data_IF_613048649761
#
_entry.id   IF_613048649761
#
_cell.length_a   1.000
_cell.length_b   1.000
_cell.length_c   1.000
_cell.angle_alpha   90.00
_cell.angle_beta   90.00
_cell.angle_gamma   90.00
#
_symmetry.space_group_name_H-M   'P 1'
#
loop_
_entity.id
_entity.type
_entity.pdbx_description
1 polymer ?
#
# COMPACT_ATOMS: atom_id res chain seq x y z
N UNK A 1 2.97 8.08 -11.26
CA UNK A 1 4.23 8.18 -10.65
C UNK A 1 3.60 7.87 -9.14
N UNK A 2 4.16 6.61 -7.99
CA UNK A 2 3.94 7.47 -6.41
C UNK A 2 5.17 8.04 -6.00
N UNK A 3 4.81 8.25 -5.27
CA UNK A 3 5.83 9.30 -4.08
C UNK A 3 5.86 7.97 -2.79
N UNK A 4 6.88 6.95 -2.77
CA UNK A 4 7.62 6.01 -2.15
C UNK A 4 7.78 6.86 -0.53
N UNK A 5 6.80 6.96 0.39
CA UNK A 5 7.15 7.28 1.67
C UNK A 5 8.14 6.51 2.36
N UNK A 6 7.89 5.50 2.74
CA UNK A 6 8.75 4.03 3.27
C UNK A 6 10.02 4.11 3.14
N UNK A 7 10.51 5.20 1.70
CA UNK A 7 11.81 5.35 1.52
C UNK A 7 12.48 6.83 2.38
N UNK A 8 11.81 7.08 2.81
CA UNK A 8 11.62 9.06 3.67
C UNK A 8 11.24 8.40 5.19
N UNK A 9 10.79 7.44 5.40
CA UNK A 9 10.59 7.20 6.76
C UNK A 9 10.04 5.56 7.01
N UNK A 10 10.79 4.96 6.93
CA UNK A 10 10.46 3.19 7.17
C UNK A 10 9.36 2.59 8.24
N UNK A 11 9.67 3.85 9.61
CA UNK A 11 8.76 3.57 10.64
C UNK A 11 7.35 4.03 10.96
N UNK A 12 7.12 4.88 8.99
CA UNK A 12 5.66 5.04 9.02
C UNK A 12 4.49 3.70 9.34
N UNK A 13 3.63 4.07 9.55
CA UNK A 13 2.38 3.07 10.56
C UNK A 13 1.35 3.35 9.52
N UNK A 14 0.65 4.73 9.33
CA UNK A 14 0.13 4.80 9.01
C UNK A 14 0.18 6.55 7.78
N UNK A 15 -0.40 6.75 6.85
CA UNK A 15 -0.69 7.92 6.09
C UNK A 15 -1.94 8.14 5.55
N UNK A 16 -2.50 9.39 5.30
CA UNK A 16 -3.03 9.61 4.07
C UNK A 16 -2.55 9.66 2.18
N UNK A 17 -3.17 9.24 1.64
CA UNK A 17 -3.12 9.32 0.49
C UNK A 17 -4.43 9.66 -0.81
N UNK A 18 -3.83 9.81 -1.93
CA UNK A 18 -5.12 9.95 -2.68
C UNK A 18 -5.60 8.95 -4.15
N UNK A 19 -6.13 8.33 -4.22
CA UNK A 19 -6.26 7.35 -4.97
C UNK A 19 -5.98 8.32 -6.62
N UNK A 20 -5.49 7.49 -7.04
CA UNK A 20 -4.80 7.88 -8.65
C UNK A 20 -5.27 7.05 -9.85
N UNK A 21 -5.06 5.95 -9.82
CA UNK A 21 -5.94 5.43 -10.55
C UNK A 21 -6.25 3.97 -10.15
N UNK A 22 -7.19 3.25 -10.55
CA UNK A 22 -7.84 1.67 -10.35
C UNK A 22 -7.67 1.00 -11.55
N UNK A 23 -7.18 0.14 -11.59
CA UNK A 23 -6.41 -1.08 -12.91
C UNK A 23 -7.74 -1.55 -13.16
N UNK A 24 -7.67 -2.32 -14.23
CA UNK A 24 -8.59 -3.49 -14.69
C UNK A 24 -9.26 -4.48 -13.52
N UNK A 25 -7.66 -5.16 -13.17
CA UNK A 25 -7.82 -6.21 -12.07
C UNK A 25 -8.26 -5.53 -10.68
N UNK A 26 -8.78 -4.59 -10.32
CA UNK A 26 -9.15 -3.97 -9.73
C UNK A 26 -7.88 -3.41 -8.63
N UNK A 27 -6.70 -3.38 -8.97
CA UNK A 27 -5.59 -3.02 -8.27
C UNK A 27 -5.64 -1.57 -8.26
N UNK A 28 -5.25 -1.03 -7.18
CA UNK A 28 -5.22 0.51 -6.44
C UNK A 28 -4.06 1.05 -6.72
N UNK A 29 -3.45 2.44 -6.66
CA UNK A 29 -2.50 3.06 -7.20
C UNK A 29 -2.84 4.75 -6.58
N UNK A 30 -2.03 4.68 -5.22
CA UNK A 30 -2.31 5.94 -4.46
C UNK A 30 -1.18 6.85 -5.28
N UNK A 31 -1.26 8.57 -4.77
CA UNK A 31 -0.32 9.47 -5.38
C UNK A 31 0.96 9.62 -4.27
N UNK A 32 0.54 8.73 -2.79
CA UNK A 32 1.82 8.42 -2.30
C UNK A 32 1.59 6.94 -1.39
N UNK A 33 2.59 6.49 -1.06
CA UNK A 33 2.42 5.50 -0.47
C UNK A 33 3.24 4.45 0.91
N UNK A 34 3.09 4.46 2.26
CA UNK A 34 3.25 3.62 2.98
C UNK A 34 4.10 2.28 2.67
N UNK A 35 3.08 1.44 1.72
CA UNK A 35 3.39 -0.15 1.26
C UNK A 35 4.21 -0.08 1.31
N UNK A 36 5.46 -1.11 1.04
CA UNK A 36 6.98 -1.77 0.69
C UNK A 36 6.44 -2.84 -0.73
N UNK A 37 6.52 -2.24 -1.86
CA UNK A 37 6.50 -3.48 -2.69
C UNK A 37 6.51 -4.83 -2.76
N UNK A 38 6.58 -6.17 -3.16
CA UNK A 38 7.58 -7.13 -3.15
C UNK A 38 8.87 -7.00 -3.49
N UNK A 39 9.91 -6.70 -3.44
CA UNK A 39 11.23 -6.65 -4.15
C UNK A 39 12.52 -7.33 -2.91
N UNK A 40 13.32 -8.15 -4.17
CA UNK A 40 14.34 -8.78 -3.11
C UNK A 40 14.00 -10.24 -2.89
N UNK A 41 12.98 -10.69 -2.86
CA UNK A 41 12.55 -11.77 -2.11
C UNK A 41 11.77 -11.82 -1.22
N UNK A 42 11.69 -10.33 -0.46
CA UNK A 42 10.65 -10.04 0.88
C UNK A 42 9.49 -9.83 0.01
N UNK A 43 8.30 -10.40 1.02
CA UNK A 43 6.93 -9.93 0.42
C UNK A 43 6.48 -8.69 0.81
N UNK A 44 5.43 -8.12 -0.33
CA UNK A 44 5.21 -6.64 -0.03
C UNK A 44 4.25 -6.71 0.64
N UNK A 45 3.94 -5.39 1.18
CA UNK A 45 3.42 -5.12 2.62
C UNK A 45 2.00 -5.17 2.50
N UNK A 46 0.85 -5.79 3.59
CA UNK A 46 -0.32 -5.70 3.83
C UNK A 46 -0.62 -4.85 5.05
N UNK A 47 -1.72 -4.88 4.30
CA UNK A 47 -2.69 -3.66 5.84
C UNK A 47 -3.92 -3.00 4.90
N UNK A 48 -4.47 -1.84 5.32
CA UNK A 48 -5.75 -1.60 4.58
C UNK A 48 -5.63 0.00 4.55
N UNK A 49 -6.56 -0.12 3.76
CA UNK A 49 -7.00 1.61 2.86
C UNK A 49 -8.36 1.51 3.87
N UNK A 50 -8.60 2.96 4.52
CA UNK A 50 -9.90 3.64 5.09
C UNK A 50 -10.07 4.36 4.16
N UNK A 51 -11.45 4.65 3.61
CA UNK A 51 -11.96 5.47 2.73
C UNK A 51 -13.74 5.75 3.37
N UNK A 52 -13.62 7.34 4.69
CA UNK A 52 -15.21 7.25 5.45
C UNK A 52 -15.21 6.01 6.12
N UNK A 53 -16.24 5.17 5.86
CA UNK A 53 -16.78 3.87 7.02
C UNK A 53 -16.33 2.96 6.26
N UNK A 54 -15.61 3.00 4.78
CA UNK A 54 -15.07 1.74 4.29
C UNK A 54 -13.70 1.10 4.32
N UNK A 55 -13.45 -0.12 4.56
CA UNK A 55 -12.61 -0.33 5.10
C UNK A 55 -12.10 -1.56 3.78
N UNK A 56 -11.22 -0.88 3.38
CA UNK A 56 -10.46 -1.86 2.04
C UNK A 56 -8.85 -2.54 2.57
N UNK A 57 -9.32 -4.21 2.76
CA UNK A 57 -8.17 -4.56 3.14
C UNK A 57 -7.49 -5.00 1.58
N UNK A 58 -5.86 -4.50 1.97
CA UNK A 58 -4.57 -5.06 1.35
C UNK A 58 -3.87 -6.11 1.43
N UNK A 59 -4.07 -7.04 0.44
CA UNK A 59 -3.27 -8.50 1.15
C UNK A 59 -1.88 -8.60 0.17
N UNK A 60 -1.55 -8.04 -0.66
CA UNK A 60 0.08 -7.43 -0.85
C UNK A 60 0.33 -6.38 -1.90
N UNK A 61 1.36 -6.16 -1.91
CA UNK A 61 1.72 -5.02 -2.71
C UNK A 61 2.73 -5.36 -3.85
N UNK A 62 3.12 -4.88 -4.86
CA UNK A 62 3.84 -4.86 -5.92
C UNK A 62 4.12 -3.94 -6.60
N UNK A 63 5.48 -4.05 -7.80
CA UNK A 63 6.15 -3.13 -7.98
C UNK A 63 5.29 -2.69 -9.18
N UNK A 64 5.07 -1.26 -9.69
CA UNK A 64 4.57 -1.70 -11.33
C UNK A 64 5.08 -0.96 -11.95
N UNK A 65 4.81 -0.41 -13.19
CA UNK A 65 5.51 0.12 -14.05
C UNK A 65 5.74 1.93 -14.02
N UNK A 66 6.67 2.44 -14.19
CA UNK A 66 6.80 3.76 -13.79
C UNK A 66 7.17 4.47 -12.58
N UNK A 67 7.14 3.26 -11.67
CA UNK A 67 7.35 4.04 -10.32
C UNK A 67 6.02 3.81 -9.36
N UNK A 68 5.24 2.82 -9.93
CA UNK A 68 3.79 2.81 -9.51
C UNK A 68 4.40 1.77 -8.27
N UNK A 69 2.90 2.20 -7.28
CA UNK A 69 2.90 0.88 -5.74
C UNK A 69 1.68 0.71 -6.01
N UNK A 70 1.24 -0.84 -6.68
CA UNK A 70 0.30 -1.77 -7.02
C UNK A 70 -0.17 -1.91 -5.56
N UNK A 71 -1.34 -1.88 -4.80
CA UNK A 71 -1.86 -2.27 -3.86
C UNK A 71 -2.84 -2.98 -4.47
N UNK A 72 -2.86 -4.57 -3.49
CA UNK A 72 -4.00 -5.48 -4.35
C UNK A 72 -5.00 -5.95 -2.95
N UNK A 73 -6.01 -5.35 -3.31
CA UNK A 73 -7.44 -5.81 -2.65
C UNK A 73 -7.87 -6.87 -2.03
N UNK A 74 -7.92 -7.75 -0.92
CA UNK A 74 -8.61 -8.82 -0.67
C UNK A 74 -10.01 -9.04 -1.54
N UNK A 75 -10.86 -8.50 -1.15
CA UNK A 75 -12.19 -8.00 -2.22
C UNK A 75 -12.55 -6.64 -2.63
N UNK A 76 -13.50 -6.43 -3.62
CA UNK A 76 -13.86 -5.59 -4.19
C UNK A 76 -15.13 -4.46 -3.72
N UNK A 77 -15.92 -5.12 -2.37
CA UNK A 77 -17.15 -4.52 -1.84
C UNK A 77 -16.95 -3.27 -1.52
N UNK A 78 -15.72 -2.95 -0.95
CA UNK A 78 -15.56 -1.78 -0.42
C UNK A 78 -14.09 -0.74 -0.40
N UNK A 79 -13.99 -1.00 -1.67
CA UNK A 79 -13.34 0.15 -2.59
C UNK A 79 -13.49 1.77 -2.75
N UNK A 80 -12.38 1.90 -2.62
CA UNK A 80 -12.01 3.30 -2.69
C UNK A 80 -12.09 3.70 -4.41
N UNK A 81 -12.93 5.06 -5.17
CA UNK A 81 -12.81 5.18 -6.16
C UNK A 81 -11.64 5.87 -6.46
N UNK A 82 -11.68 6.52 -7.80
CA UNK A 82 -10.63 7.64 -8.34
C UNK A 82 -11.30 8.81 -7.36
N UNK A 83 -9.81 9.27 -7.11
CA UNK A 83 -10.15 10.46 -6.47
C UNK A 83 -10.25 10.60 -4.65
N UNK A 84 -10.79 9.26 -4.39
CA UNK A 84 -11.25 9.45 -3.19
C UNK A 84 -10.04 9.93 -2.59
N UNK A 85 -9.82 10.54 -0.74
CA UNK A 85 -8.92 10.59 -0.24
C UNK A 85 -9.13 9.30 0.95
N UNK A 86 -7.97 8.47 1.07
CA UNK A 86 -7.50 7.47 1.94
C UNK A 86 -6.56 7.30 3.19
N UNK A 87 -6.92 6.84 4.52
CA UNK A 87 -6.13 7.01 5.26
C UNK A 87 -5.17 5.27 4.77
N UNK A 88 -3.86 5.24 5.17
CA UNK A 88 -3.08 4.23 4.87
C UNK A 88 -2.96 3.67 5.73
N UNK A 89 -2.76 1.88 6.13
CA UNK A 89 -2.41 1.61 7.68
C UNK A 89 -1.97 -0.05 7.26
N UNK A 90 -0.73 0.06 7.52
CA UNK A 90 0.24 -1.11 7.20
C UNK A 90 0.06 -2.19 8.59
N UNK A 91 0.35 -3.22 8.29
CA UNK A 91 0.04 -4.33 9.35
C UNK A 91 1.92 -4.36 9.59
N UNK A 92 1.83 -3.43 11.15
CA UNK A 92 3.47 -3.23 11.60
C UNK A 92 3.94 -4.13 11.91
N UNK A 93 3.34 -5.26 12.41
CA UNK A 93 4.01 -6.50 12.93
C UNK A 93 4.73 -7.29 11.81
N UNK A 94 3.92 -7.36 10.95
CA UNK A 94 4.65 -7.72 9.45
C UNK A 94 5.60 -7.54 8.96
N UNK A 95 5.68 -5.91 8.83
CA UNK A 95 6.27 -5.08 8.39
C UNK A 95 8.10 -5.29 9.04
N UNK A 96 7.74 -4.69 10.18
CA UNK A 96 8.92 -4.58 10.94
C UNK A 96 10.06 -6.20 11.33
N UNK A 97 9.08 -7.37 11.00
CA UNK A 97 9.43 -8.72 10.62
C UNK A 97 10.68 -8.70 9.68
N UNK A 98 9.93 -8.69 9.03
CA UNK A 98 10.73 -8.15 7.55
C UNK A 98 11.92 -7.15 7.64
N UNK A 99 11.65 -5.96 8.08
CA UNK A 99 13.11 -5.29 8.87
C UNK A 99 14.31 -5.93 9.41
N UNK A 100 13.97 -6.54 10.10
CA UNK A 100 14.72 -7.48 11.17
C UNK A 100 15.31 -8.95 10.42
N UNK A 101 14.86 -9.03 9.67
CA UNK A 101 15.50 -10.64 8.94
C UNK A 101 16.87 -9.49 8.63
N UNK A 102 16.52 -8.57 7.57
CA UNK A 102 16.96 -7.98 6.38
C UNK A 102 18.50 -7.27 6.92
N UNK A 103 18.72 -7.09 8.59
CA UNK A 103 19.57 -6.31 9.35
C UNK A 103 20.19 -7.34 10.27
N UNK A 104 20.76 -8.36 9.80
CA UNK A 104 21.62 -9.58 10.50
C UNK A 104 22.68 -9.41 9.60
#
# INVERSE_FOLDING_TARGET
>A
MTVPLYLKDSYLKSCSGEVIEIDDDKSIVLNQSIFYPTSGGQPGDKGVLLCGDNRCEIISTRKGENGKIILVPANHDCMPKLGDQVEQIINWDTRYKHMRVHSA
#
